data_IF_455194839751
#
_entry.id   IF_455194839751
#
_cell.length_a   1.000
_cell.length_b   1.000
_cell.length_c   1.000
_cell.angle_alpha   90.00
_cell.angle_beta   90.00
_cell.angle_gamma   90.00
#
_symmetry.space_group_name_H-M   'P 1'
#
loop_
_entity.id
_entity.type
_entity.pdbx_description
1 polymer ?
#
# COMPACT_ATOMS: atom_id res chain seq x y z
N UNK A 1 25.85 -25.97 6.95
CA UNK A 1 25.98 -24.83 6.49
C UNK A 1 26.94 -24.44 5.09
N UNK A 2 26.10 -24.11 3.91
CA UNK A 2 27.16 -23.71 3.07
C UNK A 2 26.86 -22.42 2.84
N UNK A 3 27.92 -21.61 3.14
CA UNK A 3 28.28 -20.07 2.60
C UNK A 3 28.63 -19.79 1.64
N UNK A 4 27.98 -18.78 1.03
CA UNK A 4 28.09 -18.09 -0.34
C UNK A 4 28.30 -18.59 -1.49
N UNK A 5 27.92 -18.13 -2.41
CA UNK A 5 27.71 -18.35 -3.77
C UNK A 5 27.69 -17.36 -4.65
N UNK A 6 28.66 -16.39 -4.87
CA UNK A 6 29.00 -15.32 -5.41
C UNK A 6 28.97 -15.76 -7.19
N UNK A 7 27.94 -14.62 -7.70
CA UNK A 7 27.83 -14.84 -9.06
C UNK A 7 27.94 -13.60 -9.93
N UNK A 8 29.48 -12.96 -10.36
CA UNK A 8 30.09 -12.19 -10.72
C UNK A 8 29.90 -11.57 -12.50
N UNK A 9 29.35 -10.48 -12.82
CA UNK A 9 29.19 -10.31 -13.86
C UNK A 9 29.74 -8.75 -14.15
N UNK A 10 29.90 -8.35 -15.47
CA UNK A 10 29.93 -6.78 -15.92
C UNK A 10 28.73 -5.95 -15.71
N UNK A 11 27.80 -6.03 -15.12
CA UNK A 11 26.75 -5.60 -13.73
C UNK A 11 26.87 -5.61 -12.04
N UNK A 12 25.40 -5.37 -12.31
CA UNK A 12 25.47 -5.67 -10.57
C UNK A 12 25.42 -6.82 -10.41
N UNK A 13 25.58 -7.15 -9.67
CA UNK A 13 26.04 -8.87 -9.47
C UNK A 13 25.00 -9.02 -8.29
N UNK A 14 24.65 -10.24 -8.34
CA UNK A 14 23.26 -10.91 -7.59
C UNK A 14 23.79 -12.02 -6.98
N UNK A 15 23.43 -12.35 -5.20
CA UNK A 15 24.33 -13.57 -4.78
C UNK A 15 22.94 -13.77 -3.63
N UNK A 16 23.38 -15.06 -3.98
CA UNK A 16 22.71 -16.00 -2.06
C UNK A 16 23.27 -15.61 -1.32
N UNK A 17 22.97 -14.88 -0.13
CA UNK A 17 24.18 -14.05 0.83
C UNK A 17 23.82 -14.66 2.35
N UNK A 18 22.49 -15.13 2.99
CA UNK A 18 22.61 -14.98 4.37
C UNK A 18 22.06 -15.81 4.96
N UNK A 19 22.13 -15.79 6.50
CA UNK A 19 21.25 -16.73 7.40
C UNK A 19 21.30 -16.80 8.52
N UNK A 20 20.90 -16.08 9.79
CA UNK A 20 19.01 -15.11 10.00
C UNK A 20 18.53 -16.45 10.42
N UNK A 21 17.70 -16.60 11.37
CA UNK A 21 16.62 -17.57 12.13
C UNK A 21 15.80 -16.67 12.38
N UNK A 22 14.10 -17.00 12.48
CA UNK A 22 13.14 -16.79 13.06
C UNK A 22 13.05 -16.76 14.67
N UNK A 23 11.93 -16.45 14.69
CA UNK A 23 11.58 -16.10 16.48
C UNK A 23 11.56 -17.50 17.18
N UNK A 24 11.73 -18.59 16.40
CA UNK A 24 11.83 -20.23 17.09
C UNK A 24 12.78 -20.95 16.29
N UNK A 25 13.49 -20.00 15.65
CA UNK A 25 15.23 -20.82 15.58
C UNK A 25 15.36 -21.03 14.15
N UNK A 26 14.89 -20.58 12.78
CA UNK A 26 14.65 -21.22 11.54
C UNK A 26 15.92 -20.38 10.91
N UNK A 27 16.28 -20.17 9.49
CA UNK A 27 17.21 -20.05 8.76
C UNK A 27 16.64 -19.01 7.17
N UNK A 28 17.07 -17.52 7.01
CA UNK A 28 16.25 -16.62 6.07
C UNK A 28 17.56 -16.15 4.79
N UNK A 29 17.23 -16.79 4.12
CA UNK A 29 18.82 -16.77 2.96
C UNK A 29 17.42 -16.20 1.81
N UNK A 30 17.30 -14.49 2.14
CA UNK A 30 16.54 -13.79 1.00
C UNK A 30 17.36 -13.08 0.25
N UNK A 31 17.81 -13.95 -1.18
CA UNK A 31 18.13 -12.96 -2.67
C UNK A 31 17.46 -13.80 -3.17
N UNK A 32 17.35 -12.95 -4.83
CA UNK A 32 16.31 -12.75 -5.89
C UNK A 32 15.21 -12.49 -5.28
N UNK A 33 14.52 -11.70 -6.03
CA UNK A 33 13.05 -10.60 -4.93
C UNK A 33 12.31 -11.65 -4.32
N UNK A 34 11.89 -10.57 -3.07
CA UNK A 34 11.19 -11.41 -2.65
C UNK A 34 9.49 -12.23 -2.88
N UNK A 35 8.92 -11.28 -3.45
CA UNK A 35 7.85 -11.11 -4.65
C UNK A 35 8.02 -12.63 -5.25
N UNK A 36 9.13 -13.55 -5.93
CA UNK A 36 9.14 -14.70 -6.46
C UNK A 36 8.85 -15.57 -4.98
N UNK A 37 9.01 -15.24 -4.30
CA UNK A 37 8.82 -16.65 -3.02
C UNK A 37 7.59 -16.89 -2.90
N UNK A 38 7.67 -18.28 -2.92
CA UNK A 38 6.04 -19.17 -2.13
C UNK A 38 5.06 -18.23 -1.21
N UNK A 39 6.46 -18.21 -0.37
CA UNK A 39 5.76 -17.31 1.00
C UNK A 39 5.64 -16.24 1.16
N UNK A 40 5.32 -15.45 -0.18
CA UNK A 40 5.21 -13.88 -0.21
C UNK A 40 3.59 -14.41 -1.00
N UNK A 41 3.14 -15.25 -2.11
CA UNK A 41 1.98 -15.81 -2.77
C UNK A 41 1.20 -16.40 -1.39
N UNK A 42 1.47 -17.39 -0.62
CA UNK A 42 0.96 -17.85 0.70
C UNK A 42 0.15 -17.30 1.24
N UNK A 43 1.17 -15.68 1.71
CA UNK A 43 0.52 -14.81 2.73
C UNK A 43 0.01 -13.95 1.68
N UNK A 44 -0.46 -13.50 0.44
CA UNK A 44 -1.44 -12.87 -0.10
C UNK A 44 -2.52 -13.73 -0.62
N UNK A 45 -2.29 -14.83 -0.84
CA UNK A 45 -3.59 -15.89 -0.72
C UNK A 45 -4.28 -16.48 0.99
N UNK A 46 -3.75 -15.65 1.81
CA UNK A 46 -4.52 -15.75 3.22
C UNK A 46 -5.10 -14.39 3.40
N UNK A 47 -4.72 -13.28 2.72
CA UNK A 47 -5.22 -12.12 2.59
C UNK A 47 -6.58 -12.22 2.00
N UNK A 48 -6.50 -12.83 0.59
CA UNK A 48 -7.98 -12.36 -0.22
C UNK A 48 -8.69 -14.03 0.00
N UNK A 49 -8.19 -15.00 0.50
CA UNK A 49 -9.10 -16.38 0.72
C UNK A 49 -9.42 -16.37 2.24
N UNK A 50 -8.94 -15.76 3.11
CA UNK A 50 -9.40 -16.06 4.90
C UNK A 50 -9.20 -15.22 5.01
N UNK A 51 -8.59 -14.13 5.42
CA UNK A 51 -8.73 -13.14 6.30
C UNK A 51 -10.01 -11.95 6.18
N UNK A 52 -10.60 -11.44 7.33
CA UNK A 52 -11.71 -10.80 7.04
C UNK A 52 -11.53 -9.29 7.24
N UNK A 53 -11.43 -8.42 5.86
CA UNK A 53 -11.10 -6.81 6.20
C UNK A 53 -11.95 -5.99 7.07
N UNK A 54 -12.18 -5.69 8.04
CA UNK A 54 -13.23 -4.93 8.72
C UNK A 54 -13.46 -3.46 7.71
N UNK A 55 -15.10 -3.55 7.73
CA UNK A 55 -15.40 -2.63 6.96
C UNK A 55 -15.63 -1.14 7.76
N UNK A 56 -14.85 -0.39 6.66
CA UNK A 56 -14.26 1.41 7.14
C UNK A 56 -14.75 2.13 5.84
N UNK A 57 -15.45 3.43 6.50
CA UNK A 57 -15.07 4.19 5.31
C UNK A 57 -14.21 4.43 4.02
N UNK A 58 -13.11 4.80 4.71
CA UNK A 58 -11.66 4.90 3.97
C UNK A 58 -10.68 3.33 3.84
N UNK A 59 -10.65 3.47 2.56
CA UNK A 59 -8.97 2.46 2.64
C UNK A 59 -8.28 3.44 1.83
N UNK A 60 -6.94 3.29 3.25
CA UNK A 60 -5.63 4.39 2.64
C UNK A 60 -4.62 3.10 2.47
N UNK A 61 -4.14 3.07 1.17
CA UNK A 61 -3.19 2.51 0.68
C UNK A 61 -1.54 3.00 0.58
N UNK A 62 -0.57 2.76 1.21
CA UNK A 62 0.47 3.51 1.20
C UNK A 62 1.31 2.48 0.99
N UNK A 63 3.21 3.03 0.00
CA UNK A 63 3.93 1.95 -0.42
C UNK A 63 4.86 1.28 0.98
N UNK A 64 5.00 0.18 0.54
CA UNK A 64 5.85 -0.52 1.52
C UNK A 64 7.14 0.37 1.88
N UNK A 65 7.84 -0.06 2.71
CA UNK A 65 9.09 0.48 3.57
C UNK A 65 10.19 -0.69 3.23
N UNK A 66 11.54 0.30 3.43
CA UNK A 66 12.56 -0.84 2.95
C UNK A 66 12.76 -1.34 4.98
N UNK A 67 12.86 -0.19 5.92
CA UNK A 67 12.62 -0.87 7.39
C UNK A 67 11.23 -1.43 7.58
N UNK A 68 11.02 -2.56 8.31
CA UNK A 68 10.11 -3.25 9.31
C UNK A 68 10.39 -3.36 10.73
N UNK A 69 8.69 -3.84 11.24
CA UNK A 69 7.55 -3.45 10.63
C UNK A 69 7.59 -1.88 9.63
N UNK A 70 6.58 -1.50 9.12
CA UNK A 70 5.88 -0.67 8.18
C UNK A 70 6.03 0.58 9.15
N UNK A 71 5.02 0.11 10.17
CA UNK A 71 4.71 1.68 11.24
C UNK A 71 6.32 1.90 11.64
N UNK A 72 6.95 1.44 11.87
CA UNK A 72 8.43 1.97 12.41
C UNK A 72 9.31 2.54 11.47
N UNK A 73 8.72 2.79 10.07
CA UNK A 73 9.65 3.25 9.19
C UNK A 73 9.33 4.77 9.24
N UNK A 74 10.26 5.55 8.91
CA UNK A 74 10.23 7.46 8.98
C UNK A 74 9.12 7.51 8.47
N UNK A 75 9.05 7.38 6.99
CA UNK A 75 7.99 7.69 5.87
C UNK A 75 6.27 7.08 6.54
N UNK A 76 6.80 6.03 7.15
CA UNK A 76 5.16 5.55 7.30
C UNK A 76 4.82 6.23 8.92
N UNK A 77 5.62 6.58 9.58
CA UNK A 77 5.66 7.45 11.09
C UNK A 77 5.12 8.92 10.60
N UNK A 78 5.95 9.34 9.41
CA UNK A 78 5.33 10.88 9.04
C UNK A 78 3.94 10.50 8.43
N UNK A 79 3.53 9.55 7.64
CA UNK A 79 2.32 9.48 6.79
C UNK A 79 1.42 9.49 8.01
N UNK A 80 1.27 8.68 8.81
CA UNK A 80 0.19 8.41 10.33
C UNK A 80 -0.18 9.79 10.94
N UNK A 81 1.41 10.40 11.61
CA UNK A 81 0.71 11.75 12.17
C UNK A 81 0.37 12.88 11.31
N UNK A 82 0.04 12.58 9.71
CA UNK A 82 -0.73 13.61 8.67
C UNK A 82 -2.00 12.85 9.18
N UNK A 83 -2.35 11.60 8.62
CA UNK A 83 -3.50 10.47 8.70
C UNK A 83 -4.40 11.16 9.99
N UNK A 84 -3.98 10.87 11.05
CA UNK A 84 -4.19 11.13 12.61
C UNK A 84 -4.27 12.79 13.10
N UNK A 85 -3.67 13.42 12.23
CA UNK A 85 -4.28 14.75 12.35
C UNK A 85 -5.54 15.90 11.45
N UNK A 86 -6.09 14.77 10.88
CA UNK A 86 -7.14 14.89 10.22
C UNK A 86 -8.36 13.73 10.12
N UNK A 87 -8.43 12.50 10.03
CA UNK A 87 -9.22 11.73 9.89
C UNK A 87 -9.24 11.07 11.73
N UNK A 88 -10.38 10.63 12.02
CA UNK A 88 -11.26 9.77 12.88
C UNK A 88 -10.50 8.46 12.43
N UNK A 89 -9.48 7.87 13.40
CA UNK A 89 -9.31 6.63 13.59
C UNK A 89 -10.24 5.13 13.15
N UNK A 90 -11.27 5.63 13.63
CA UNK A 90 -12.84 4.72 13.47
C UNK A 90 -13.23 4.48 11.93
N UNK A 91 -12.94 5.69 10.79
CA UNK A 91 -13.32 6.00 9.86
C UNK A 91 -12.16 5.26 8.62
N UNK A 92 -11.39 4.76 9.09
CA UNK A 92 -9.94 4.67 8.09
C UNK A 92 -9.26 3.25 8.05
N UNK A 93 -8.66 2.39 7.10
CA UNK A 93 -8.46 1.69 7.59
C UNK A 93 -7.00 1.40 6.54
N UNK A 94 -5.52 1.44 7.28
CA UNK A 94 -4.20 1.49 6.41
C UNK A 94 -4.02 0.42 5.68
N UNK A 95 -3.54 0.20 4.42
CA UNK A 95 -3.16 -0.91 3.91
C UNK A 95 -2.29 -0.86 3.20
N UNK A 96 -0.93 -1.21 3.18
CA UNK A 96 0.39 -1.56 3.05
C UNK A 96 0.92 -1.80 1.57
N UNK A 97 1.17 -1.69 0.57
CA UNK A 97 1.23 -2.64 -0.63
C UNK A 97 2.50 -2.23 -1.38
N UNK A 98 3.11 -3.58 -2.42
CA UNK A 98 4.98 -3.25 -2.72
C UNK A 98 4.90 -4.65 -2.74
N UNK A 99 6.31 -5.18 -2.13
CA UNK A 99 6.88 -6.28 -2.47
C UNK A 99 6.31 -7.63 -1.44
N UNK A 100 4.92 -7.48 -0.75
CA UNK A 100 4.16 -8.51 -0.27
C UNK A 100 3.04 -8.75 -1.35
N UNK A 101 3.03 -7.73 -1.94
CA UNK A 101 1.19 -7.30 -2.26
C UNK A 101 0.66 -6.39 -0.90
N UNK A 102 -0.69 -6.33 -1.13
CA UNK A 102 -0.94 -5.83 0.09
C UNK A 102 -0.89 -6.52 1.36
N UNK A 103 -1.32 -5.60 2.53
CA UNK A 103 -1.34 -5.71 3.70
C UNK A 103 -1.99 -5.29 4.71
N UNK A 104 -3.20 -5.46 5.44
CA UNK A 104 -3.79 -4.48 6.22
C UNK A 104 -2.59 -4.24 7.45
N UNK A 105 -2.75 -3.35 8.06
CA UNK A 105 -1.07 -2.43 8.88
C UNK A 105 -1.56 -3.63 10.14
N UNK A 106 -2.67 -4.23 10.94
CA UNK A 106 -2.57 -5.09 11.96
C UNK A 106 -1.93 -6.00 11.92
N UNK A 107 -1.74 -6.29 10.17
CA UNK A 107 -0.97 -8.00 10.07
C UNK A 107 0.71 -7.55 10.09
N UNK A 108 0.87 -6.49 9.83
CA UNK A 108 2.29 -6.01 9.10
C UNK A 108 3.52 -6.95 9.93
N UNK A 109 3.67 -7.29 11.11
CA UNK A 109 3.76 -8.07 11.94
C UNK A 109 4.14 -9.94 11.70
N UNK A 110 3.01 -10.17 10.96
CA UNK A 110 3.05 -11.84 10.21
C UNK A 110 4.03 -12.41 9.49
N UNK A 111 4.45 -13.57 9.53
CA UNK A 111 5.43 -13.56 8.52
C UNK A 111 4.65 -13.55 7.31
N UNK A 112 5.03 -13.47 5.77
CA UNK A 112 6.32 -12.72 5.72
C UNK A 112 7.00 -11.38 5.98
N UNK A 113 5.93 -10.37 5.54
CA UNK A 113 5.88 -9.12 5.74
C UNK A 113 7.22 -8.47 6.33
N UNK A 114 7.19 -8.85 7.95
CA UNK A 114 8.35 -8.62 8.60
C UNK A 114 9.84 -8.95 7.92
N UNK A 115 9.90 -9.84 7.53
CA UNK A 115 10.98 -10.80 7.66
C UNK A 115 11.85 -10.92 6.16
N UNK A 116 11.70 -9.77 5.23
CA UNK A 116 12.65 -9.38 4.33
C UNK A 116 13.26 -8.36 3.92
N UNK A 117 14.55 -8.48 3.59
CA UNK A 117 15.31 -6.68 2.93
C UNK A 117 15.32 -6.41 1.47
N UNK A 118 14.75 -5.80 0.89
CA UNK A 118 14.87 -5.92 -0.50
C UNK A 118 14.59 -4.00 -0.86
N UNK A 119 14.70 -3.39 -2.13
CA UNK A 119 14.88 -2.00 -2.37
C UNK A 119 14.50 -2.38 -4.18
N UNK A 120 13.33 -2.14 -4.32
CA UNK A 120 12.74 -2.40 -5.89
C UNK A 120 13.93 -0.79 -6.55
N UNK A 121 13.70 -0.20 -6.06
CA UNK A 121 14.61 1.28 -6.84
C UNK A 121 16.04 1.18 -6.80
N UNK A 122 16.42 -0.12 -6.45
CA UNK A 122 17.83 -0.12 -7.00
C UNK A 122 17.92 -1.35 -7.92
N UNK A 123 16.77 -1.85 -8.16
CA UNK A 123 16.97 -2.88 -9.57
C UNK A 123 17.18 -1.95 -10.81
N UNK A 124 18.25 -2.02 -11.10
CA UNK A 124 18.54 -2.35 -12.81
C UNK A 124 18.06 -3.19 -14.17
N UNK A 125 17.52 -4.18 -13.54
CA UNK A 125 17.22 -5.39 -14.17
C UNK A 125 15.72 -5.45 -14.84
N UNK A 126 15.06 -4.96 -15.98
CA UNK A 126 13.99 -5.01 -16.22
C UNK A 126 13.17 -5.88 -16.34
N UNK A 127 13.54 -7.03 -16.59
CA UNK A 127 12.79 -8.31 -16.48
C UNK A 127 12.40 -8.19 -14.91
N UNK A 128 12.83 -7.82 -14.04
CA UNK A 128 12.45 -7.85 -12.08
C UNK A 128 11.91 -6.91 -12.23
N UNK A 129 12.08 -5.36 -13.05
CA UNK A 129 11.25 -4.34 -12.73
C UNK A 129 9.64 -4.64 -13.38
N UNK A 130 9.59 -5.30 -14.72
CA UNK A 130 8.50 -5.84 -15.39
C UNK A 130 7.25 -7.17 -14.46
N UNK A 131 8.48 -8.21 -13.83
CA UNK A 131 8.02 -9.17 -13.49
C UNK A 131 7.75 -8.89 -11.83
N UNK A 132 7.99 -7.74 -11.26
CA UNK A 132 7.44 -7.27 -10.51
C UNK A 132 6.44 -6.53 -10.63
N UNK A 133 6.05 -5.41 -11.48
CA UNK A 133 4.97 -4.81 -11.71
C UNK A 133 3.80 -5.77 -12.03
N UNK A 134 3.86 -6.61 -13.02
CA UNK A 134 2.74 -7.84 -13.12
C UNK A 134 2.76 -8.55 -12.18
N UNK A 135 3.18 -8.94 -11.30
CA UNK A 135 2.81 -9.67 -9.53
C UNK A 135 1.87 -8.49 -8.73
N UNK A 136 2.73 -7.22 -8.95
CA UNK A 136 1.84 -6.14 -8.21
C UNK A 136 0.32 -5.99 -8.61
N UNK A 137 0.02 -5.66 -9.64
CA UNK A 137 -1.24 -5.44 -10.64
C UNK A 137 -1.75 -6.95 -10.40
N UNK A 138 -1.83 -8.21 -10.14
CA UNK A 138 -2.34 -8.77 -10.25
C UNK A 138 -2.54 -9.45 -8.53
N UNK A 139 -2.09 -8.48 -7.44
CA UNK A 139 -2.11 -8.68 -6.31
C UNK A 139 -3.00 -7.26 -6.12
N UNK A 140 -3.11 -6.54 -6.38
CA UNK A 140 -3.31 -5.24 -6.27
C UNK A 140 -5.23 -5.87 -6.51
N UNK A 141 -5.30 -5.97 -7.79
CA UNK A 141 -6.24 -6.05 -8.52
C UNK A 141 -7.46 -6.98 -7.43
N UNK A 142 -6.96 -8.13 -7.33
CA UNK A 142 -7.62 -9.35 -6.19
C UNK A 142 -7.77 -8.26 -4.52
N UNK A 143 -7.15 -7.74 -4.09
CA UNK A 143 -7.38 -7.13 -3.15
C UNK A 143 -8.80 -5.89 -3.26
N UNK A 144 -8.57 -5.15 -4.12
CA UNK A 144 -9.52 -4.41 -4.86
C UNK A 144 -11.02 -4.69 -5.14
N UNK A 145 -10.81 -5.93 -5.54
CA UNK A 145 -12.16 -6.97 -5.58
C UNK A 145 -12.73 -7.39 -4.40
N UNK A 146 -11.42 -7.75 -3.52
CA UNK A 146 -11.80 -8.23 -1.99
C UNK A 146 -13.05 -7.43 -1.40
N UNK A 147 -12.35 -6.07 -1.41
CA UNK A 147 -12.51 -4.94 -0.49
C UNK A 147 -13.58 -3.72 -1.37
N UNK A 148 -14.22 -4.72 -2.27
CA UNK A 148 -15.37 -3.62 -2.92
C UNK A 148 -16.22 -3.08 -2.27
N UNK A 149 -17.03 -3.85 -2.17
CA UNK A 149 -17.69 -2.86 -0.77
C UNK A 149 -17.45 -3.08 0.58
N UNK A 150 -15.89 -2.89 1.17
CA UNK A 150 -15.61 -3.05 2.41
C UNK A 150 -15.04 -1.13 2.63
N UNK A 151 -14.58 -0.95 1.35
CA UNK A 151 -14.09 0.66 1.10
C UNK A 151 -15.23 1.35 0.63
N UNK A 152 -16.05 2.68 1.05
CA UNK A 152 -16.56 3.57 0.53
C UNK A 152 -16.03 4.30 -0.35
N UNK A 153 -14.60 5.08 0.58
CA UNK A 153 -13.92 5.53 -0.35
C UNK A 153 -12.17 4.90 0.00
N UNK A 154 -10.96 4.96 -1.22
CA UNK A 154 -10.24 4.66 -1.21
C UNK A 154 -8.93 5.60 -1.80
N UNK A 155 -8.00 6.06 -1.29
CA UNK A 155 -6.74 6.66 -1.90
C UNK A 155 -5.81 5.99 -1.39
N UNK A 156 -4.52 6.00 -2.23
CA UNK A 156 -2.86 5.72 -2.54
C UNK A 156 -2.18 6.29 -2.32
N UNK A 157 -1.57 6.90 -1.64
CA UNK A 157 -0.33 7.46 -1.68
C UNK A 157 0.86 7.14 -1.75
N UNK A 158 1.13 7.57 -3.33
CA UNK A 158 2.22 6.62 -3.74
C UNK A 158 2.93 6.85 -5.63
N UNK A 159 4.06 6.93 -5.65
CA UNK A 159 4.76 7.27 -6.71
C UNK A 159 5.48 6.20 -7.51
N UNK A 160 6.28 6.03 -8.57
CA UNK A 160 6.73 5.77 -9.42
C UNK A 160 5.75 3.71 -10.14
N UNK A 161 6.89 3.07 -9.98
CA UNK A 161 6.26 1.36 -10.41
C UNK A 161 4.93 1.09 -9.11
N UNK A 162 4.85 1.61 -8.10
CA UNK A 162 4.10 1.53 -7.64
C UNK A 162 2.90 1.86 -7.64
N UNK A 163 2.68 3.70 -8.08
CA UNK A 163 1.37 4.13 -8.54
C UNK A 163 1.22 3.95 -10.15
N UNK A 164 2.14 3.42 -11.05
CA UNK A 164 1.75 2.75 -12.09
C UNK A 164 1.13 1.19 -12.11
N UNK A 165 1.68 0.43 -10.88
CA UNK A 165 1.01 -0.71 -10.36
C UNK A 165 -0.43 -0.82 -10.28
N UNK A 166 -0.74 0.59 -9.20
CA UNK A 166 -2.16 0.66 -8.57
C UNK A 166 -3.17 1.25 -9.85
N UNK A 167 -2.18 2.24 -10.91
CA UNK A 167 -3.35 2.61 -11.60
C UNK A 167 -3.67 1.44 -12.48
N UNK A 168 -3.03 0.91 -12.87
CA UNK A 168 -3.44 -0.64 -14.06
C UNK A 168 -4.47 -1.50 -13.22
N UNK A 169 -4.53 -1.77 -12.27
CA UNK A 169 -5.14 -2.36 -11.11
C UNK A 169 -7.03 -1.80 -11.08
N UNK A 170 -6.55 -0.59 -11.08
CA UNK A 170 -7.64 0.30 -10.73
C UNK A 170 -8.63 0.28 -11.60
N UNK A 171 -8.06 0.45 -13.05
CA UNK A 171 -8.41 0.34 -14.27
C UNK A 171 -9.36 -0.89 -14.79
N UNK A 172 -8.70 -2.05 -14.19
CA UNK A 172 -8.68 -3.76 -14.68
C UNK A 172 -9.57 -3.76 -13.93
N UNK A 173 -10.00 -3.24 -12.66
CA UNK A 173 -11.07 -3.78 -12.10
C UNK A 173 -12.66 -2.78 -11.98
N UNK A 174 -12.41 -1.70 -12.38
CA UNK A 174 -13.38 -0.54 -12.38
C UNK A 174 -13.84 -0.31 -11.53
N UNK A 175 -12.67 -0.30 -9.85
CA UNK A 175 -12.41 0.16 -8.82
C UNK A 175 -11.81 1.53 -8.39
N UNK A 176 -12.82 2.56 -8.25
CA UNK A 176 -11.95 3.97 -8.30
C UNK A 176 -10.77 3.90 -6.84
N UNK A 177 -9.66 4.69 -6.93
CA UNK A 177 -8.49 4.96 -6.17
C UNK A 177 -8.15 6.09 -6.28
N UNK A 178 -8.46 7.60 -5.78
CA UNK A 178 -7.92 8.67 -5.78
C UNK A 178 -6.23 8.10 -5.67
N UNK A 179 -5.79 8.87 -6.27
CA UNK A 179 -3.93 9.26 -6.64
C UNK A 179 -3.39 9.91 -6.09
N UNK A 180 -2.59 10.61 -5.18
CA UNK A 180 -2.02 11.11 -4.72
C UNK A 180 -0.51 10.83 -4.63
N UNK A 181 0.67 11.75 -4.58
CA UNK A 181 0.21 13.00 -5.25
C UNK A 181 -0.07 13.32 -6.42
N UNK A 182 -0.98 14.35 -6.89
CA UNK A 182 -1.59 14.23 -8.73
C UNK A 182 -0.57 14.18 -9.72
N UNK A 183 -0.95 13.93 -10.46
CA UNK A 183 -0.36 13.86 -11.97
C UNK A 183 0.68 14.99 -12.08
N UNK A 184 -0.32 16.27 -11.97
CA UNK A 184 0.37 17.87 -12.43
C UNK A 184 1.32 18.02 -10.92
N UNK A 185 1.28 17.75 -9.81
CA UNK A 185 2.18 17.81 -8.54
C UNK A 185 3.54 17.00 -8.50
N UNK A 186 3.32 15.54 -9.44
CA UNK A 186 4.24 15.17 -9.81
C UNK A 186 5.39 15.88 -11.00
N UNK A 187 4.79 16.18 -12.52
CA UNK A 187 5.19 16.74 -13.04
C UNK A 187 6.02 18.13 -12.60
N UNK A 188 5.13 19.00 -11.72
CA UNK A 188 5.99 20.07 -11.13
C UNK A 188 7.41 20.00 -10.24
N UNK A 189 7.23 18.71 -9.27
CA UNK A 189 8.55 18.27 -8.84
C UNK A 189 9.19 17.13 -9.63
N UNK A 190 9.25 16.63 -10.63
CA UNK A 190 9.98 16.07 -11.23
C UNK A 190 11.49 16.74 -11.79
N UNK A 191 12.08 15.81 -11.11
CA UNK A 191 13.95 16.51 -11.52
C UNK A 191 14.83 15.54 -12.20
N UNK A 192 15.10 16.02 -13.43
CA UNK A 192 15.29 14.90 -14.18
C UNK A 192 16.81 14.82 -13.86
N UNK A 193 17.73 15.41 -12.89
CA UNK A 193 19.04 15.40 -12.66
C UNK A 193 19.15 14.95 -11.34
N UNK A 194 18.06 14.02 -10.98
CA UNK A 194 17.84 13.61 -9.34
C UNK A 194 18.14 12.18 -9.84
N UNK A 195 18.72 11.24 -9.00
CA UNK A 195 18.61 10.14 -9.01
C UNK A 195 17.50 9.14 -9.65
N UNK A 196 16.84 9.82 -8.52
CA UNK A 196 15.16 9.21 -8.41
C UNK A 196 14.33 10.62 -9.00
N UNK A 197 14.03 10.91 -9.61
CA UNK A 197 13.48 11.92 -10.53
C UNK A 197 12.20 12.80 -10.25
N UNK A 198 11.24 11.38 -9.51
CA UNK A 198 9.90 11.61 -8.86
C UNK A 198 10.00 12.29 -7.35
N UNK A 199 11.90 11.97 -7.02
CA UNK A 199 11.37 12.59 -5.69
C UNK A 199 11.20 11.53 -4.58
N UNK A 200 10.48 11.88 -3.18
CA UNK A 200 10.42 10.97 -2.49
C UNK A 200 9.07 11.74 -1.62
N UNK A 201 8.25 10.92 -1.12
CA UNK A 201 6.62 10.81 -0.56
C UNK A 201 7.04 11.86 0.82
N UNK A 202 7.96 12.44 0.69
CA UNK A 202 8.50 12.60 1.80
C UNK A 202 8.83 14.37 1.85
N UNK A 203 8.43 14.84 0.42
CA UNK A 203 8.93 16.08 0.03
C UNK A 203 7.48 16.96 0.65
N UNK A 204 7.81 18.11 0.52
CA UNK A 204 6.76 19.23 1.16
C UNK A 204 5.99 19.50 0.60
N UNK A 205 5.53 19.34 -0.83
CA UNK A 205 4.59 18.96 -1.84
C UNK A 205 3.65 18.57 -1.71
N UNK A 206 4.26 17.07 -1.60
CA UNK A 206 3.56 15.94 -1.27
C UNK A 206 3.07 15.68 -0.41
N UNK A 207 3.33 16.10 0.37
CA UNK A 207 2.77 16.30 2.01
C UNK A 207 1.92 17.31 1.90
N UNK A 208 1.57 18.44 1.23
CA UNK A 208 0.77 19.32 1.55
C UNK A 208 -0.86 19.02 0.87
N UNK A 209 -0.28 18.46 -0.32
CA UNK A 209 -1.11 17.83 -1.08
C UNK A 209 -2.08 16.40 -0.68
N UNK A 210 -1.17 15.68 0.03
CA UNK A 210 -2.03 14.31 0.87
C UNK A 210 -2.91 14.85 1.79
N UNK A 211 -2.29 15.81 2.44
CA UNK A 211 -3.67 16.10 3.57
C UNK A 211 -4.83 17.36 3.21
N UNK A 212 -4.27 17.67 1.79
CA UNK A 212 -5.48 18.10 1.40
C UNK A 212 -6.71 17.00 0.74
N UNK A 213 -6.02 16.47 0.36
CA UNK A 213 -6.78 15.10 0.03
C UNK A 213 -7.36 14.45 1.25
N UNK A 214 -6.63 14.37 2.21
CA UNK A 214 -7.49 13.68 3.53
C UNK A 214 -8.34 14.44 4.14
N UNK A 215 -8.53 15.86 3.82
CA UNK A 215 -9.46 17.04 4.59
C UNK A 215 -10.42 17.24 3.41
N UNK A 216 -10.09 15.96 2.36
CA UNK A 216 -11.55 16.39 1.14
C UNK A 216 -12.24 14.80 1.56
N UNK A 217 -11.84 13.79 1.87
CA UNK A 217 -11.79 12.65 2.00
C UNK A 217 -13.09 12.53 3.52
N UNK A 218 -12.21 13.55 4.50
CA UNK A 218 -13.15 13.71 5.93
C UNK A 218 -14.77 14.37 5.29
N UNK A 219 -14.61 15.36 4.69
CA UNK A 219 -15.19 16.26 4.30
C UNK A 219 -16.55 15.29 3.92
N UNK A 220 -16.53 14.13 2.65
CA UNK A 220 -17.36 13.34 2.10
C UNK A 220 -17.75 12.66 3.36
N UNK A 221 -17.40 11.85 4.41
CA UNK A 221 -17.74 10.72 4.98
C UNK A 221 -18.78 12.05 6.30
N UNK A 222 -18.05 12.96 6.76
CA UNK A 222 -19.27 13.62 7.67
C UNK A 222 -20.25 14.42 6.65
N UNK A 223 -20.43 14.38 5.51
CA UNK A 223 -21.43 15.15 4.37
C UNK A 223 -22.27 13.89 4.51
N UNK A 224 -21.73 12.58 4.38
CA UNK A 224 -22.72 11.20 3.83
C UNK A 224 -23.75 11.39 5.07
N UNK A 225 -23.40 11.55 6.63
CA UNK A 225 -23.99 10.96 7.40
C UNK A 225 -25.27 12.44 7.71
N UNK A 226 -25.44 13.37 7.31
CA UNK A 226 -26.25 14.23 7.62
C UNK A 226 -27.48 13.92 6.28
N UNK A 227 -26.99 13.31 5.77
CA UNK A 227 -28.19 12.74 4.00
C UNK A 227 -28.88 11.71 4.70
N UNK A 228 -28.63 11.02 5.87
CA UNK A 228 -28.95 9.42 5.93
C UNK A 228 -30.47 9.89 6.97
N UNK A 229 -30.26 10.92 7.84
CA UNK A 229 -31.32 10.99 9.30
C UNK A 229 -32.86 11.72 9.08
N UNK A 230 -32.44 12.55 7.79
CA UNK A 230 -33.92 13.15 7.43
C UNK A 230 -35.12 11.57 6.28
N UNK A 231 -34.59 10.89 6.45
CA UNK A 231 -35.47 10.06 6.11
C UNK A 231 -36.60 9.37 6.90
N UNK A 232 -36.85 9.53 8.01
CA UNK A 232 -37.59 8.37 9.08
C UNK A 232 -38.77 9.37 9.79
N UNK A 233 -38.90 10.33 9.49
CA UNK A 233 -39.27 11.85 10.39
C UNK A 233 -41.07 11.54 9.72
N UNK A 234 -41.35 11.09 8.35
CA UNK A 234 -42.88 11.18 8.16
C UNK A 234 -43.05 10.07 7.62
N UNK A 235 -43.98 9.70 8.39
CA UNK A 235 -45.07 9.05 8.07
C UNK A 235 -46.10 8.37 9.60
N UNK A 236 -46.98 9.35 10.28
CA UNK A 236 -47.96 9.28 11.45
C UNK A 236 -49.04 10.02 11.73
N UNK A 237 -49.63 9.69 10.75
CA UNK A 237 -51.24 10.73 10.53
C UNK A 237 -51.76 10.40 11.92
N UNK A 238 -53.09 11.18 11.94
CA UNK A 238 -53.44 11.18 13.31
C UNK A 238 -54.75 10.28 13.12
N UNK A 239 -54.99 9.17 13.77
CA UNK A 239 -56.16 8.72 14.00
C UNK A 239 -57.04 9.48 14.75
N UNK A 240 -58.45 9.18 13.85
CA UNK A 240 -59.81 10.14 14.49
C UNK A 240 -60.51 8.87 15.39
N UNK A 241 -61.03 9.60 16.41
CA UNK A 241 -61.89 9.21 17.55
C UNK A 241 -63.15 8.27 17.11
#
# INVERSE_FOLDING_TARGET
MQKDRIVQGAGAPRRVVEVVQDRHGNRIEIFDPPFYRKEFEDAYRFIIDEYRVAQKEIGLFLPCAVRKPYSQSPSHQLFRRIIDGVLDPADYHIVVFGTCGTVPAELECMYPYQNYHYMLGKTTDERVRRDFHRIEVYRLKGYLEKTRDTYRHRLAYCIGPFRKAMVEASEETGIAVDLLPSDPMIERLYDIDCPFPEGSLSMQGYIDEFREGLVRLAGMVHGSGAAAVDRDSVRRGPVRA
#
